data_IF_074147208215
#
_entry.id   IF_074147208215
#
_cell.length_a   1.000
_cell.length_b   1.000
_cell.length_c   1.000
_cell.angle_alpha   90.00
_cell.angle_beta   90.00
_cell.angle_gamma   90.00
#
_symmetry.space_group_name_H-M   'P 1'
#
loop_
_entity.id
_entity.type
_entity.pdbx_description
1 polymer ?
#
# COMPACT_ATOMS: atom_id res chain seq x y z
N UNK A 1 -1.31 12.21 12.45
CA UNK A 1 -0.48 11.27 12.70
C UNK A 1 1.13 11.51 13.33
N UNK A 2 1.10 10.50 13.90
CA UNK A 2 2.82 11.92 15.06
C UNK A 2 3.83 11.36 14.23
N UNK A 3 4.22 12.43 13.69
CA UNK A 3 5.21 12.63 12.89
C UNK A 3 6.64 12.15 14.14
N UNK A 4 7.17 10.89 13.78
CA UNK A 4 8.71 11.02 14.57
C UNK A 4 9.62 11.54 14.09
N UNK A 5 9.52 12.51 13.17
CA UNK A 5 11.25 13.41 13.09
C UNK A 5 10.46 14.38 13.52
N UNK A 6 9.55 14.92 13.77
CA UNK A 6 9.16 16.51 14.92
C UNK A 6 10.00 16.42 16.45
N UNK A 7 10.56 15.15 17.43
CA UNK A 7 10.85 15.12 18.09
C UNK A 7 12.39 14.20 18.52
N UNK A 8 13.03 14.01 16.82
CA UNK A 8 14.13 13.51 16.98
C UNK A 8 15.31 14.41 16.01
N UNK A 9 16.22 14.90 17.06
CA UNK A 9 17.31 15.57 15.87
C UNK A 9 17.73 15.22 14.81
N UNK A 10 17.98 15.76 13.49
CA UNK A 10 18.42 15.38 12.01
C UNK A 10 19.34 14.32 12.08
N UNK A 11 20.66 14.49 12.53
CA UNK A 11 21.77 13.71 12.97
C UNK A 11 21.44 12.23 13.36
N UNK A 12 20.11 12.10 14.29
CA UNK A 12 19.94 10.85 14.68
C UNK A 12 18.91 10.14 13.39
N UNK A 13 17.67 11.52 13.11
CA UNK A 13 17.12 10.88 12.03
C UNK A 13 17.73 10.22 10.78
N UNK A 14 19.11 10.99 10.23
CA UNK A 14 19.76 10.63 9.08
C UNK A 14 20.68 8.93 9.82
N UNK A 15 21.16 8.99 10.94
CA UNK A 15 21.96 7.50 11.35
C UNK A 15 20.94 6.50 11.23
N UNK A 16 19.72 6.71 11.60
CA UNK A 16 18.66 5.39 11.27
C UNK A 16 18.63 5.32 10.21
N UNK A 17 18.32 6.29 9.33
CA UNK A 17 18.04 5.90 7.26
C UNK A 17 19.42 5.50 6.63
N UNK A 18 20.67 5.75 7.46
CA UNK A 18 22.08 5.00 6.90
C UNK A 18 22.27 3.92 7.11
N UNK A 19 21.77 3.33 8.89
CA UNK A 19 21.93 2.23 9.14
C UNK A 19 21.06 1.55 8.25
N UNK A 20 19.63 1.81 7.68
CA UNK A 20 18.51 1.00 7.50
C UNK A 20 18.99 0.66 5.97
N UNK A 21 19.94 1.68 5.43
CA UNK A 21 20.33 1.95 3.89
C UNK A 21 21.76 0.72 4.12
N UNK A 22 22.38 0.39 4.67
CA UNK A 22 23.27 -0.33 4.98
C UNK A 22 23.05 -1.41 4.83
N UNK A 23 21.81 -2.05 5.99
CA UNK A 23 21.31 -3.27 6.14
C UNK A 23 20.82 -4.10 4.59
N UNK A 24 19.45 -2.97 4.12
CA UNK A 24 19.48 -3.17 2.65
C UNK A 24 20.13 -3.62 1.61
N UNK A 25 21.58 -2.68 1.37
CA UNK A 25 22.89 -3.21 0.55
C UNK A 25 23.74 -4.33 1.09
N UNK A 26 23.46 -4.98 2.30
CA UNK A 26 24.40 -5.92 2.74
C UNK A 26 23.14 -7.41 2.25
N UNK A 27 21.75 -7.05 2.46
CA UNK A 27 20.83 -7.99 2.37
C UNK A 27 20.61 -7.95 0.66
N UNK A 28 20.71 -7.44 -0.05
CA UNK A 28 20.90 -6.99 -1.82
C UNK A 28 22.01 -7.86 -2.10
N UNK A 29 23.13 -7.77 -1.56
CA UNK A 29 24.36 -7.61 -2.15
C UNK A 29 24.94 -9.52 -2.01
N UNK A 30 23.65 -9.70 -0.55
CA UNK A 30 24.02 -11.31 -0.06
C UNK A 30 23.22 -12.33 -1.12
N UNK A 31 21.84 -11.91 -1.68
CA UNK A 31 21.12 -12.57 -2.46
C UNK A 31 21.60 -12.59 -3.50
N UNK A 32 22.62 -11.18 -4.48
CA UNK A 32 23.14 -11.11 -5.65
C UNK A 32 24.07 -12.09 -5.84
N UNK A 33 24.72 -12.44 -4.41
CA UNK A 33 25.88 -13.45 -4.54
C UNK A 33 25.34 -14.65 -3.91
N UNK A 34 24.25 -15.34 -3.52
CA UNK A 34 23.50 -16.48 -3.68
C UNK A 34 22.53 -16.79 -5.38
N UNK A 35 22.74 -15.61 -6.12
CA UNK A 35 22.64 -15.85 -7.62
C UNK A 35 20.88 -15.57 -7.83
N UNK A 36 20.21 -15.27 -6.59
CA UNK A 36 18.74 -14.83 -6.48
C UNK A 36 18.15 -14.19 -7.51
N UNK A 37 17.08 -14.78 -8.58
CA UNK A 37 16.63 -14.15 -9.24
C UNK A 37 15.06 -13.77 -8.85
N UNK A 38 14.87 -12.03 -8.64
CA UNK A 38 13.32 -11.90 -8.63
C UNK A 38 12.30 -11.81 -9.82
N UNK A 39 12.24 -13.08 -10.30
CA UNK A 39 11.33 -13.40 -10.92
C UNK A 39 11.05 -14.99 -11.09
N UNK A 40 12.00 -15.58 -9.93
CA UNK A 40 12.06 -16.51 -9.95
C UNK A 40 11.70 -17.69 -8.50
N UNK A 41 12.56 -17.03 -7.50
CA UNK A 41 13.02 -16.92 -6.31
C UNK A 41 12.06 -16.30 -5.21
N UNK A 42 11.93 -17.47 -4.21
CA UNK A 42 11.05 -16.58 -2.91
C UNK A 42 11.77 -16.40 -1.61
N UNK A 43 11.59 -15.06 -1.38
CA UNK A 43 11.98 -15.33 0.36
C UNK A 43 10.84 -15.71 1.32
N UNK A 44 10.50 -16.68 1.73
CA UNK A 44 9.43 -17.30 2.59
C UNK A 44 9.22 -17.18 3.48
N UNK A 45 8.20 -16.65 4.42
CA UNK A 45 8.01 -15.96 5.63
C UNK A 45 8.55 -16.80 6.69
N UNK A 46 8.39 -18.49 6.26
CA UNK A 46 8.60 -19.30 7.46
C UNK A 46 10.25 -19.44 7.86
N UNK A 47 11.14 -19.21 6.92
CA UNK A 47 12.14 -18.62 7.33
C UNK A 47 13.21 -17.71 7.96
N UNK A 48 13.28 -17.22 9.34
CA UNK A 48 13.05 -16.28 10.05
C UNK A 48 14.26 -15.72 9.87
N UNK A 49 15.49 -16.12 8.90
CA UNK A 49 16.53 -15.54 8.60
C UNK A 49 16.31 -14.33 6.88
N UNK A 50 15.32 -14.63 6.60
CA UNK A 50 14.36 -13.66 5.75
C UNK A 50 14.04 -12.32 5.79
N UNK A 51 13.37 -12.55 7.24
CA UNK A 51 12.89 -11.42 8.02
C UNK A 51 13.30 -10.32 7.78
N UNK A 52 14.79 -10.20 8.63
CA UNK A 52 15.59 -8.97 8.90
C UNK A 52 15.90 -7.85 7.30
N UNK A 53 16.04 -8.69 5.86
CA UNK A 53 16.35 -7.99 5.22
C UNK A 53 14.83 -7.53 4.26
N UNK A 54 13.82 -8.52 4.63
CA UNK A 54 12.99 -8.03 3.94
C UNK A 54 12.03 -7.11 5.00
N UNK A 55 11.95 -7.00 6.14
CA UNK A 55 11.13 -5.48 7.08
C UNK A 55 12.26 -4.50 6.87
N UNK A 56 13.84 -4.53 6.55
CA UNK A 56 14.69 -3.49 6.38
C UNK A 56 14.34 -2.77 4.79
N UNK A 57 13.92 -4.05 3.90
CA UNK A 57 13.53 -3.52 2.37
C UNK A 57 12.71 -2.72 2.67
N UNK A 58 11.41 -2.98 3.34
CA UNK A 58 9.90 -2.71 3.32
C UNK A 58 10.05 -1.58 3.90
N UNK A 59 10.57 -0.81 5.01
CA UNK A 59 10.65 0.60 5.78
C UNK A 59 11.51 1.13 4.90
N UNK A 60 12.84 0.67 4.03
CA UNK A 60 13.34 1.64 3.05
C UNK A 60 12.19 2.13 2.27
N UNK A 61 11.75 1.61 1.69
CA UNK A 61 10.24 2.01 0.79
C UNK A 61 9.56 3.13 1.37
N UNK A 62 9.40 2.85 2.52
CA UNK A 62 8.30 3.67 3.51
C UNK A 62 9.54 5.12 3.53
N UNK A 63 11.05 5.27 3.90
CA UNK A 63 11.62 6.52 4.38
C UNK A 63 11.77 6.71 2.66
N UNK A 64 12.48 6.29 1.49
CA UNK A 64 11.82 6.64 0.19
C UNK A 64 10.67 7.69 0.28
N UNK A 65 9.51 7.52 0.18
CA UNK A 65 8.61 7.85 -0.27
C UNK A 65 8.13 9.07 1.22
N UNK A 66 8.64 9.07 2.02
CA UNK A 66 9.02 9.96 3.24
C UNK A 66 9.64 11.33 3.02
N UNK A 67 11.06 11.13 2.49
CA UNK A 67 12.00 11.75 2.02
C UNK A 67 12.56 12.24 0.98
N UNK A 68 12.21 11.45 -0.23
CA UNK A 68 12.53 12.00 -1.50
C UNK A 68 11.24 11.75 -2.50
N UNK A 69 10.17 10.72 -1.97
CA UNK A 69 8.76 11.32 -2.70
C UNK A 69 9.12 10.36 -3.88
N UNK A 70 9.85 9.77 -4.64
CA UNK A 70 9.98 8.69 -5.16
C UNK A 70 9.22 7.10 -5.67
N UNK A 71 7.95 7.70 -5.70
CA UNK A 71 6.82 6.70 -5.79
C UNK A 71 7.46 5.79 -6.71
N UNK A 72 8.29 6.07 -7.97
CA UNK A 72 8.39 4.69 -8.78
C UNK A 72 9.57 3.91 -7.88
N UNK A 73 10.38 4.40 -6.91
CA UNK A 73 11.51 3.41 -6.43
C UNK A 73 10.74 2.87 -5.63
N UNK A 74 9.62 3.59 -4.76
CA UNK A 74 8.61 2.73 -3.71
C UNK A 74 7.99 1.36 -4.24
N UNK A 75 7.27 1.89 -5.32
CA UNK A 75 6.58 0.75 -5.91
C UNK A 75 7.09 -0.69 -6.62
N UNK A 76 8.70 -0.20 -7.04
CA UNK A 76 10.04 -0.93 -7.61
C UNK A 76 10.21 -2.17 -6.11
N UNK A 77 10.37 -1.90 -5.16
CA UNK A 77 10.31 -2.56 -3.96
C UNK A 77 9.28 -3.15 -3.46
N UNK A 78 7.88 -2.61 -3.64
CA UNK A 78 7.07 -2.88 -3.06
C UNK A 78 6.82 -4.24 -3.97
N UNK A 79 6.81 -3.93 -5.39
CA UNK A 79 6.74 -5.50 -6.58
C UNK A 79 7.50 -6.29 -6.17
N UNK A 80 8.72 -6.27 -5.84
CA UNK A 80 10.13 -7.00 -5.64
C UNK A 80 9.31 -7.98 -4.24
N UNK A 81 9.11 -7.24 -3.24
CA UNK A 81 8.84 -8.05 -2.00
C UNK A 81 7.38 -8.87 -1.69
N UNK A 82 6.06 -8.22 -3.17
CA UNK A 82 4.94 -9.10 -3.08
C UNK A 82 5.28 -10.42 -4.59
N UNK A 83 6.45 -10.39 -4.65
CA UNK A 83 6.86 -11.90 -5.43
C UNK A 83 7.93 -12.54 -4.83
N UNK A 84 8.97 -11.86 -4.07
CA UNK A 84 9.05 -12.46 -2.82
C UNK A 84 8.63 -13.29 -2.13
N UNK A 85 7.58 -12.50 -1.45
CA UNK A 85 6.96 -13.12 -0.37
C UNK A 85 5.02 -13.32 -1.33
N UNK A 86 4.99 -13.91 -1.58
CA UNK A 86 3.43 -14.19 -2.44
C UNK A 86 2.11 -14.13 -1.21
N UNK A 87 2.94 -14.44 0.11
CA UNK A 87 1.44 -14.36 1.26
C UNK A 87 1.77 -13.26 1.61
N UNK A 88 2.68 -12.46 1.20
CA UNK A 88 2.57 -11.12 1.80
C UNK A 88 2.28 -11.03 3.78
N UNK A 89 3.46 -11.72 4.06
CA UNK A 89 3.28 -11.55 5.80
C UNK A 89 3.55 -10.37 6.51
N UNK A 90 4.07 -9.03 5.32
CA UNK A 90 4.94 -8.29 5.47
C UNK A 90 3.48 -6.77 5.35
N UNK A 91 2.57 -7.01 4.82
CA UNK A 91 1.27 -5.87 4.96
C UNK A 91 1.76 -5.29 3.60
N UNK A 92 2.70 -5.53 2.73
CA UNK A 92 3.05 -4.52 1.60
C UNK A 92 1.84 -4.78 0.40
N UNK A 93 0.90 -5.20 0.43
CA UNK A 93 -0.30 -5.14 -0.06
C UNK A 93 -1.38 -4.06 -0.01
N UNK A 94 -1.50 -3.56 1.33
CA UNK A 94 -1.96 -2.44 1.62
C UNK A 94 -1.19 -1.02 1.37
N UNK A 95 -0.11 -1.49 1.53
CA UNK A 95 0.90 0.16 0.92
C UNK A 95 0.93 0.40 -0.34
N UNK A 96 0.76 -0.94 -0.93
CA UNK A 96 0.81 -0.67 -2.60
C UNK A 96 -0.31 -0.67 -3.24
N UNK A 97 -1.40 -0.65 -2.86
CA UNK A 97 -2.89 -0.76 -2.95
C UNK A 97 -2.58 1.13 -3.32
N UNK A 98 -2.46 2.27 -2.33
CA UNK A 98 -2.15 3.19 -1.61
C UNK A 98 -1.41 3.86 -3.18
N UNK A 99 0.05 3.27 -2.93
CA UNK A 99 0.92 3.69 -4.58
C UNK A 99 0.32 3.39 -5.50
N UNK A 100 -0.43 2.38 -5.71
CA UNK A 100 -1.13 2.36 -7.37
C UNK A 100 -1.91 3.41 -7.47
N UNK A 101 -2.93 3.71 -6.37
CA UNK A 101 -4.41 5.08 -6.67
C UNK A 101 -3.34 5.99 -6.63
N UNK A 102 -2.43 6.49 -6.29
CA UNK A 102 -1.62 7.80 -6.36
C UNK A 102 -0.77 7.55 -7.64
N UNK A 103 -0.55 6.67 -8.59
CA UNK A 103 -0.29 6.50 -9.70
C UNK A 103 -1.61 6.24 -10.56
N UNK A 104 -2.31 6.04 -10.35
CA UNK A 104 -3.57 5.91 -11.02
C UNK A 104 -3.66 4.65 -11.80
N UNK A 105 -3.21 3.67 -11.46
CA UNK A 105 -2.82 2.45 -11.68
C UNK A 105 -4.02 1.41 -11.35
N UNK A 106 -5.69 1.82 -11.73
CA UNK A 106 -7.11 1.32 -11.61
C UNK A 106 -6.69 -0.04 -11.85
N UNK A 107 -6.80 -0.41 -12.84
CA UNK A 107 -6.17 -2.01 -13.70
C UNK A 107 -5.88 -2.66 -12.76
N UNK A 108 -4.45 -2.68 -12.22
CA UNK A 108 -3.67 -3.42 -11.53
C UNK A 108 -4.56 -3.37 -9.81
N UNK A 109 -4.72 -2.08 -9.38
CA UNK A 109 -5.45 -2.71 -8.09
C UNK A 109 -6.86 -3.50 -8.07
N UNK A 110 -7.46 -3.53 -9.24
CA UNK A 110 -8.47 -4.45 -9.40
C UNK A 110 -7.76 -5.97 -9.65
N UNK A 111 -6.74 -6.30 -10.15
CA UNK A 111 -5.98 -7.04 -10.33
C UNK A 111 -5.26 -7.60 -8.76
N UNK A 112 -4.92 -6.99 -8.01
CA UNK A 112 -4.56 -7.22 -6.90
C UNK A 112 -5.53 -7.76 -5.87
N UNK A 113 -6.89 -7.19 -5.90
CA UNK A 113 -7.57 -7.68 -5.35
C UNK A 113 -8.39 -8.86 -5.39
N UNK A 114 -7.86 -9.14 -6.84
CA UNK A 114 -8.48 -10.73 -7.13
C UNK A 114 -7.00 -11.83 -6.96
N UNK A 115 -6.17 -11.51 -6.34
CA UNK A 115 -4.88 -11.88 -6.38
C UNK A 115 -5.13 -12.17 -4.72
N UNK A 116 -5.58 -11.57 -4.00
CA UNK A 116 -6.02 -11.73 -2.46
C UNK A 116 -7.83 -11.65 -2.62
N UNK A 117 -7.90 -12.47 -2.77
CA UNK A 117 -9.81 -12.28 -2.55
C UNK A 117 -10.19 -12.66 -0.93
N UNK A 118 -9.70 -13.07 -0.56
CA UNK A 118 -10.10 -12.96 1.25
C UNK A 118 -9.64 -11.92 2.09
N UNK A 119 -8.58 -11.21 1.29
CA UNK A 119 -8.16 -10.30 2.44
C UNK A 119 -9.37 -8.80 2.39
N UNK A 120 -8.80 -8.75 3.84
CA UNK A 120 -9.92 -7.85 4.78
C UNK A 120 -9.41 -6.58 5.67
N UNK A 121 -8.46 -6.01 4.65
CA UNK A 121 -8.26 -4.98 4.97
C UNK A 121 -8.80 -3.70 4.41
N UNK A 122 -9.40 -2.59 4.86
CA UNK A 122 -10.23 -1.49 4.32
C UNK A 122 -9.35 -0.89 2.85
N UNK A 123 -8.39 -0.27 3.31
CA UNK A 123 -7.59 0.30 1.93
C UNK A 123 -7.79 -0.41 0.49
N UNK A 124 -7.63 -1.71 0.59
CA UNK A 124 -7.98 -2.79 -0.73
C UNK A 124 -9.63 -2.11 -1.14
N UNK A 125 -10.39 -2.92 0.28
CA UNK A 125 -11.92 -3.06 -0.65
C UNK A 125 -12.09 -1.69 -0.87
N UNK A 126 -11.87 -0.43 0.20
CA UNK A 126 -12.45 0.87 -1.01
C UNK A 126 -11.12 1.29 -2.32
N UNK A 127 -10.14 0.37 -1.92
CA UNK A 127 -9.29 0.68 -3.26
C UNK A 127 -9.81 0.16 -4.23
N UNK A 128 -10.65 -1.61 -4.32
CA UNK A 128 -10.85 -1.73 -5.78
C UNK A 128 -11.86 -1.16 -6.10
N UNK A 129 -13.12 -0.15 -4.78
CA UNK A 129 -14.12 0.31 -5.10
C UNK A 129 -14.27 1.80 -6.10
N UNK A 130 -13.18 2.59 -5.63
CA UNK A 130 -12.80 3.59 -6.28
C UNK A 130 -11.87 3.11 -7.70
N UNK A 131 -11.10 1.87 -7.47
CA UNK A 131 -10.69 1.62 -8.79
C UNK A 131 -11.50 1.20 -9.84
N UNK A 132 -12.53 1.10 -9.68
CA UNK A 132 -13.76 0.61 -10.57
C UNK A 132 -14.36 1.63 -11.00
N UNK A 133 -14.60 2.68 -10.08
CA UNK A 133 -15.35 4.19 -10.52
C UNK A 133 -14.94 4.54 -11.50
N UNK A 134 -13.70 5.04 -11.40
CA UNK A 134 -12.51 5.72 -11.94
C UNK A 134 -12.33 5.04 -13.25
N UNK A 135 -12.38 3.25 -13.67
CA UNK A 135 -12.73 3.02 -14.99
C UNK A 135 -14.32 2.75 -15.52
N UNK A 136 -15.24 3.80 -14.47
CA UNK A 136 -16.61 3.18 -15.35
C UNK A 136 -17.45 1.85 -15.35
N UNK A 137 -16.77 0.84 -14.12
CA UNK A 137 -17.33 0.03 -14.42
C UNK A 137 -18.91 -0.41 -13.27
N UNK A 138 -19.66 -1.25 -13.60
CA UNK A 138 -20.88 -1.00 -13.23
C UNK A 138 -20.39 -1.99 -12.03
N UNK A 139 -19.45 -2.26 -11.64
CA UNK A 139 -19.13 -3.32 -10.63
C UNK A 139 -18.56 -2.42 -8.84
N UNK A 140 -18.50 -1.16 -9.08
CA UNK A 140 -18.05 -0.26 -8.65
C UNK A 140 -18.90 -0.30 -7.18
N UNK A 141 -20.61 -0.06 -7.54
CA UNK A 141 -21.41 0.42 -6.47
C UNK A 141 -21.28 -1.18 -5.53
N UNK A 142 -21.29 -2.08 -5.85
CA UNK A 142 -21.09 -3.37 -5.60
C UNK A 142 -19.96 -3.56 -4.82
N UNK A 143 -19.12 -3.57 -4.91
CA UNK A 143 -17.62 -3.10 -3.91
C UNK A 143 -17.39 -2.28 -3.12
N UNK A 144 -18.38 -1.21 -3.27
CA UNK A 144 -18.75 -0.05 -2.27
C UNK A 144 -19.63 0.15 -1.14
N UNK A 145 -20.57 -0.98 -1.58
CA UNK A 145 -21.72 -2.03 -0.74
C UNK A 145 -20.90 -2.81 0.49
N UNK A 146 -19.95 -3.47 -0.56
CA UNK A 146 -19.25 -4.30 0.76
C UNK A 146 -18.17 -4.01 1.57
N UNK A 147 -17.43 -2.48 0.96
CA UNK A 147 -16.53 -2.07 2.24
C UNK A 147 -17.40 -0.79 2.77
N UNK A 148 -18.49 -0.94 2.57
CA UNK A 148 -19.18 0.15 3.79
C UNK A 148 -19.97 -1.29 4.76
N UNK A 149 -20.34 -2.04 4.33
CA UNK A 149 -20.87 -3.21 5.04
C UNK A 149 -19.94 -4.04 6.10
N UNK A 150 -18.42 -3.97 5.42
CA UNK A 150 -17.67 -4.50 6.36
C UNK A 150 -16.79 -3.81 7.27
N UNK A 151 -16.81 -2.09 6.31
CA UNK A 151 -15.82 -1.11 7.46
C UNK A 151 -16.99 0.30 7.52
N UNK A 152 -18.05 -0.11 8.29
CA UNK A 152 -18.84 1.37 8.60
C UNK A 152 -17.97 2.32 9.20
N UNK A 153 -17.42 2.10 9.96
CA UNK A 153 -16.52 3.30 10.66
C UNK A 153 -15.16 3.99 9.43
N UNK A 154 -14.90 3.49 9.17
CA UNK A 154 -13.73 3.76 7.47
C UNK A 154 -15.20 4.60 6.87
N UNK A 155 -16.12 4.25 6.28
CA UNK A 155 -17.15 4.67 5.35
C UNK A 155 -17.64 6.09 6.53
N UNK A 156 -17.87 6.79 7.09
CA UNK A 156 -18.25 7.68 8.35
C UNK A 156 -16.66 8.64 8.48
N UNK A 157 -15.36 7.90 8.46
CA UNK A 157 -14.17 8.91 8.59
C UNK A 157 -13.56 9.26 7.22
N UNK A 158 -13.85 8.46 6.09
CA UNK A 158 -13.99 9.26 4.91
C UNK A 158 -14.89 10.19 4.39
N UNK A 159 -16.31 10.09 4.82
CA UNK A 159 -17.01 11.17 5.10
C UNK A 159 -16.76 12.40 5.36
N UNK A 160 -15.98 12.04 6.73
CA UNK A 160 -15.83 13.28 7.71
C UNK A 160 -14.60 13.82 7.24
N UNK A 161 -14.05 13.33 6.64
CA UNK A 161 -12.17 13.69 6.13
C UNK A 161 -12.06 14.13 4.87
N UNK A 162 -13.39 13.69 4.00
CA UNK A 162 -12.73 13.54 2.92
C UNK A 162 -14.66 14.02 1.82
N UNK A 163 -14.90 15.80 1.29
CA UNK A 163 -15.88 16.00 1.94
C UNK A 163 -16.57 15.65 -0.27
N UNK A 164 -15.48 14.86 -0.62
CA UNK A 164 -15.20 15.30 -2.46
C UNK A 164 -16.50 15.44 -3.30
N UNK A 165 -16.49 16.41 -3.87
CA UNK A 165 -18.46 16.70 -4.33
C UNK A 165 -18.86 15.90 -5.19
N UNK A 166 -18.22 14.72 -6.00
CA UNK A 166 -18.11 13.89 -7.31
C UNK A 166 -17.73 12.15 -6.40
N UNK A 167 -16.59 11.94 -5.68
CA UNK A 167 -16.82 11.02 -5.18
C UNK A 167 -17.53 10.79 -3.29
N UNK A 168 -17.67 11.60 -2.80
CA UNK A 168 -19.04 11.24 -2.16
C UNK A 168 -19.95 11.20 -2.81
N UNK A 169 -20.32 12.01 -4.09
CA UNK A 169 -21.48 11.30 -4.93
C UNK A 169 -21.55 9.88 -5.08
N UNK A 170 -20.30 8.81 -5.89
CA UNK A 170 -20.26 7.56 -5.07
C UNK A 170 -20.55 6.82 -4.32
N UNK A 171 -20.55 7.59 -3.00
CA UNK A 171 -20.61 6.86 -2.11
C UNK A 171 -22.25 6.98 -1.54
N UNK A 172 -22.87 8.16 -2.08
CA UNK A 172 -24.28 8.43 -2.26
C UNK A 172 -24.97 7.65 -3.28
N UNK A 173 -24.55 7.26 -4.20
CA UNK A 173 -25.20 6.10 -5.01
C UNK A 173 -25.59 4.95 -4.92
N UNK A 174 -24.68 4.64 -3.76
CA UNK A 174 -24.40 3.37 -3.30
C UNK A 174 -25.54 3.32 -1.59
N UNK A 175 -25.30 4.92 -0.97
CA UNK A 175 -26.11 4.32 0.04
C UNK A 175 -26.91 5.54 0.22
N UNK A 176 -28.14 5.56 0.36
CA UNK A 176 -29.03 7.13 0.53
C UNK A 176 -28.62 7.56 1.62
N UNK A 177 -27.82 8.70 1.48
CA UNK A 177 -27.73 10.18 2.21
C UNK A 177 -26.62 11.43 1.74
N UNK A 178 -26.84 12.35 2.59
CA UNK A 178 -26.20 13.55 1.97
C UNK A 178 -24.61 13.98 2.26
N UNK A 179 -23.96 14.73 2.61
CA UNK A 179 -23.24 15.37 1.35
C UNK A 179 -22.13 15.96 0.68
N UNK A 180 -22.08 16.45 -0.57
CA UNK A 180 -20.85 16.71 -1.46
C UNK A 180 -19.53 18.03 -1.37
N UNK A 181 -18.58 17.13 -2.03
CA UNK A 181 -17.56 18.27 -3.33
C UNK A 181 -16.84 18.98 -1.43
N UNK A 182 -14.95 19.01 -1.36
CA UNK A 182 -14.15 18.77 -1.16
C UNK A 182 -12.81 19.44 -2.34
N UNK A 183 -11.74 19.68 -2.46
CA UNK A 183 -10.67 18.96 -1.44
C UNK A 183 -10.59 19.70 0.11
#
# INVERSE_FOLDING_TARGET
MYNAYEFAPDWFVDKGFMRLNMAVLIGLNALAQAGFDWQKDELHWGFVENRPFMRAYARYAQEIMERYHDIRQVMFIQQRLLKACPTDNLGIRHEYVQSLLFCKKYKEVIKLYKTYPDDFDPSIVYGVAFASWQLGQKSADKYLKKAIQEFPLCAKELLDFFPNPDFYGFLKTSTPILIRVYF
#
